data_IF_072452455634
#
_entry.id   IF_072452455634
#
_cell.length_a   1.000
_cell.length_b   1.000
_cell.length_c   1.000
_cell.angle_alpha   90.00
_cell.angle_beta   90.00
_cell.angle_gamma   90.00
#
_symmetry.space_group_name_H-M   'P 1'
#
loop_
_entity.id
_entity.type
_entity.pdbx_description
1 polymer ?
#
# COMPACT_ATOMS: atom_id res chain seq x y z
N UNK A 1 6.49 -9.68 -10.45
CA UNK A 1 7.04 -8.51 -9.72
C UNK A 1 5.41 -7.51 -9.75
N UNK A 2 5.69 -6.94 -9.26
CA UNK A 2 4.37 -5.70 -8.63
C UNK A 2 4.40 -4.67 -9.73
N UNK A 3 3.16 -4.12 -10.10
CA UNK A 3 3.10 -3.30 -10.88
C UNK A 3 1.56 -2.00 -10.44
N UNK A 4 2.28 -1.38 -10.73
CA UNK A 4 1.39 -0.19 -10.43
C UNK A 4 -0.48 -0.02 -11.46
N UNK A 5 -1.30 -1.35 -11.28
CA UNK A 5 -1.95 -1.28 -12.29
C UNK A 5 -3.71 -1.30 -11.43
N UNK A 6 -3.55 -1.58 -10.41
CA UNK A 6 -4.80 -1.70 -9.62
C UNK A 6 -6.38 -0.84 -10.22
N UNK A 7 -5.93 0.30 -10.47
CA UNK A 7 -7.28 0.67 -11.42
C UNK A 7 -7.59 0.20 -12.66
N UNK A 8 -6.39 -0.38 -13.36
CA UNK A 8 -7.12 -0.82 -14.43
C UNK A 8 -7.30 -2.23 -14.32
N UNK A 9 -7.59 -2.84 -13.38
CA UNK A 9 -8.16 -4.19 -12.94
C UNK A 9 -9.42 -4.29 -12.57
N UNK A 10 -10.05 -2.97 -12.20
CA UNK A 10 -11.66 -2.92 -11.76
C UNK A 10 -12.66 -3.35 -12.63
N UNK A 11 -13.17 -3.80 -11.96
CA UNK A 11 -14.44 -4.98 -12.66
C UNK A 11 -15.45 -3.89 -12.77
N UNK A 12 -16.66 -4.15 -13.74
CA UNK A 12 -17.50 -3.51 -14.27
C UNK A 12 -18.81 -3.56 -13.02
N UNK A 13 -18.45 -4.95 -11.95
CA UNK A 13 -19.09 -4.89 -10.77
C UNK A 13 -18.66 -3.52 -9.90
N UNK A 14 -17.28 -3.54 -10.09
CA UNK A 14 -16.69 -2.56 -8.62
C UNK A 14 -17.08 -1.16 -8.99
N UNK A 15 -17.43 -0.89 -9.92
CA UNK A 15 -17.82 0.49 -10.54
C UNK A 15 -19.13 0.68 -10.80
N UNK A 16 -19.81 -0.59 -10.72
CA UNK A 16 -21.80 -0.48 -10.58
C UNK A 16 -21.99 -0.31 -8.86
N UNK A 17 -20.79 -0.82 -7.81
CA UNK A 17 -20.49 -0.72 -6.56
C UNK A 17 -20.75 0.57 -6.11
N UNK A 18 -19.39 1.46 -6.29
CA UNK A 18 -19.03 2.64 -6.58
C UNK A 18 -20.41 3.38 -6.58
N UNK A 19 -20.76 3.41 -7.83
CA UNK A 19 -22.22 4.43 -8.52
C UNK A 19 -23.54 4.45 -7.63
N UNK A 20 -23.68 3.00 -6.84
CA UNK A 20 -24.46 2.45 -6.34
C UNK A 20 -24.48 3.26 -4.83
N UNK A 21 -22.68 3.27 -3.73
CA UNK A 21 -22.77 3.59 -3.03
C UNK A 21 -22.77 4.67 -2.78
N UNK A 22 -22.22 6.00 -3.86
CA UNK A 22 -22.49 7.32 -4.07
C UNK A 22 -23.68 7.75 -4.29
N UNK A 23 -24.93 7.31 -5.51
CA UNK A 23 -26.04 7.68 -5.59
C UNK A 23 -26.87 7.73 -4.54
N UNK A 24 -26.88 6.99 -3.33
CA UNK A 24 -27.52 7.21 -2.25
C UNK A 24 -29.07 6.72 -2.66
N UNK A 25 -29.83 6.03 -3.25
CA UNK A 25 -30.55 5.39 -3.88
C UNK A 25 -31.13 6.97 -4.93
N UNK A 26 -30.84 7.70 -5.35
CA UNK A 26 -31.50 8.76 -5.96
C UNK A 26 -30.99 8.55 -7.85
N UNK A 27 -32.10 8.10 -8.32
CA UNK A 27 -31.49 7.91 -9.99
C UNK A 27 -31.26 9.26 -10.41
N UNK A 28 -31.77 10.62 -10.19
CA UNK A 28 -30.77 11.70 -10.82
C UNK A 28 -29.21 11.59 -10.26
N UNK A 29 -28.96 11.10 -9.43
CA UNK A 29 -27.45 10.93 -8.91
C UNK A 29 -26.72 10.18 -9.49
N UNK A 30 -27.48 8.62 -9.47
CA UNK A 30 -27.28 7.57 -10.50
C UNK A 30 -26.81 8.37 -11.88
N UNK A 31 -27.96 9.02 -12.29
CA UNK A 31 -27.53 9.24 -13.82
C UNK A 31 -26.45 10.37 -14.36
N UNK A 32 -25.95 11.01 -12.92
CA UNK A 32 -24.89 12.09 -13.06
C UNK A 32 -23.50 11.19 -13.00
N UNK A 33 -23.76 10.08 -11.53
CA UNK A 33 -22.46 9.40 -11.92
C UNK A 33 -21.63 8.98 -12.99
N UNK A 34 -22.94 7.89 -13.71
CA UNK A 34 -22.60 7.33 -14.87
C UNK A 34 -22.64 8.08 -16.00
N UNK A 35 -22.99 9.23 -16.43
CA UNK A 35 -22.49 10.36 -17.39
C UNK A 35 -20.76 10.99 -16.12
N UNK A 36 -20.74 10.73 -15.32
CA UNK A 36 -19.23 11.27 -14.97
C UNK A 36 -17.80 10.14 -14.97
N UNK A 37 -18.49 8.96 -14.99
CA UNK A 37 -17.85 7.81 -15.13
C UNK A 37 -17.24 7.77 -16.71
N UNK A 38 -18.22 8.28 -17.77
CA UNK A 38 -18.00 8.34 -18.91
C UNK A 38 -17.23 8.96 -19.19
N UNK A 39 -17.19 10.03 -19.24
CA UNK A 39 -16.80 11.44 -19.75
C UNK A 39 -15.40 11.74 -18.68
N UNK A 40 -15.05 11.31 -17.68
CA UNK A 40 -14.05 11.74 -17.16
C UNK A 40 -13.12 9.77 -16.33
N UNK A 41 -13.88 9.23 -16.71
CA UNK A 41 -13.19 7.86 -16.48
C UNK A 41 -13.51 7.55 -14.71
N UNK A 42 -13.29 6.64 -14.23
CA UNK A 42 -13.67 6.07 -12.78
C UNK A 42 -13.03 6.99 -11.21
N UNK A 43 -11.72 7.43 -11.60
CA UNK A 43 -10.58 7.76 -10.84
C UNK A 43 -11.48 9.51 -10.18
N UNK A 44 -12.60 10.13 -10.61
CA UNK A 44 -13.08 10.92 -9.24
C UNK A 44 -14.31 10.47 -8.73
N UNK A 45 -14.88 9.05 -8.83
CA UNK A 45 -15.54 8.48 -8.36
C UNK A 45 -14.87 7.72 -7.63
N UNK A 46 -13.99 7.25 -7.31
CA UNK A 46 -12.90 6.55 -6.45
C UNK A 46 -12.13 7.79 -5.42
N UNK A 47 -12.30 8.88 -5.81
CA UNK A 47 -11.47 9.83 -5.13
C UNK A 47 -13.05 10.81 -4.27
N UNK A 48 -13.91 10.14 -4.48
CA UNK A 48 -15.17 10.73 -3.44
C UNK A 48 -15.36 10.62 -2.12
N UNK A 49 -15.25 11.90 -1.39
CA UNK A 49 -14.36 11.79 -0.21
C UNK A 49 -16.02 10.80 1.01
N UNK A 50 -17.04 10.67 0.82
CA UNK A 50 -17.52 9.85 1.34
C UNK A 50 -17.44 8.28 0.87
N UNK A 51 -16.90 7.81 0.13
CA UNK A 51 -16.86 6.67 -0.77
C UNK A 51 -16.11 5.59 0.53
N UNK A 52 -14.83 5.82 0.72
CA UNK A 52 -14.20 5.05 1.43
C UNK A 52 -15.38 4.60 2.85
N UNK A 53 -15.99 5.70 3.90
CA UNK A 53 -16.89 5.08 4.47
C UNK A 53 -17.81 4.50 4.45
N UNK A 54 -18.49 4.82 3.08
CA UNK A 54 -19.51 3.58 2.42
C UNK A 54 -19.16 2.19 2.09
N UNK A 55 -17.72 2.22 1.65
CA UNK A 55 -17.06 0.72 1.33
C UNK A 55 -17.22 -0.08 2.50
N UNK A 56 -16.53 0.86 3.66
CA UNK A 56 -16.79 0.21 5.09
C UNK A 56 -17.86 -0.32 5.73
N UNK A 57 -18.95 -0.05 4.97
CA UNK A 57 -20.13 0.03 6.46
C UNK A 57 -21.18 -0.73 5.40
N UNK A 58 -20.89 -1.40 4.03
CA UNK A 58 -21.80 -1.44 3.15
C UNK A 58 -22.41 -3.04 3.67
N UNK A 59 -23.71 -2.95 3.17
CA UNK A 59 -24.54 -4.13 3.56
C UNK A 59 -25.30 -4.76 2.63
N UNK A 60 -24.73 -4.76 1.15
CA UNK A 60 -25.06 -5.29 0.16
C UNK A 60 -24.89 -6.45 -0.92
N UNK A 61 -25.73 -7.12 -1.79
CA UNK A 61 -25.55 -8.25 -1.91
C UNK A 61 -23.73 -7.99 -3.11
N UNK A 62 -23.68 -6.71 -3.87
CA UNK A 62 -22.83 -6.68 -3.97
C UNK A 62 -21.03 -6.33 -3.30
N UNK A 63 -20.62 -7.06 -3.12
CA UNK A 63 -19.35 -6.88 -2.69
C UNK A 63 -17.84 -6.53 -3.31
N UNK A 64 -17.41 -5.51 -2.47
CA UNK A 64 -16.28 -5.09 -3.31
C UNK A 64 -15.03 -6.21 -3.37
N UNK A 65 -14.55 -6.16 -4.59
CA UNK A 65 -13.26 -6.81 -5.05
C UNK A 65 -12.35 -6.60 -4.51
N UNK A 66 -11.57 -7.10 -3.81
CA UNK A 66 -10.16 -6.87 -3.50
C UNK A 66 -9.12 -6.30 -3.55
N UNK A 67 -8.96 -6.02 -5.19
CA UNK A 67 -8.34 -4.52 -5.70
C UNK A 67 -9.26 -3.50 -5.15
N UNK A 68 -10.64 -3.10 -5.54
CA UNK A 68 -11.43 -2.04 -5.36
C UNK A 68 -11.07 -1.62 -3.91
N UNK A 69 -11.72 -2.58 -3.03
CA UNK A 69 -11.36 -2.48 -1.76
C UNK A 69 -9.60 -1.85 -0.88
N UNK A 70 -8.72 -2.37 -1.64
CA UNK A 70 -7.41 -2.33 -1.10
C UNK A 70 -7.17 -0.79 -2.07
N UNK A 71 -7.34 -0.77 -3.32
CA UNK A 71 -6.94 0.85 -3.96
C UNK A 71 -7.90 1.72 -3.39
N UNK A 72 -9.07 1.77 -2.80
CA UNK A 72 -9.79 3.41 -2.09
C UNK A 72 -9.46 2.88 -0.94
N UNK A 73 -8.72 1.85 0.01
CA UNK A 73 -8.65 2.28 0.99
C UNK A 73 -7.11 2.73 1.32
N UNK A 74 -5.92 2.84 0.35
CA UNK A 74 -4.70 3.07 0.58
C UNK A 74 -4.53 4.66 -0.60
N UNK A 75 -5.55 4.73 -1.28
CA UNK A 75 -5.70 6.18 -2.45
C UNK A 75 -6.08 7.10 -1.12
N UNK A 76 -7.66 7.04 -0.40
CA UNK A 76 -7.82 8.43 0.69
C UNK A 76 -6.84 8.10 2.03
N UNK A 77 -6.12 7.12 2.33
CA UNK A 77 -5.26 6.93 3.20
C UNK A 77 -3.83 7.95 2.44
N UNK A 78 -3.55 7.90 1.69
CA UNK A 78 -2.57 8.70 0.99
C UNK A 78 -3.10 10.39 0.53
N UNK A 79 -4.25 10.43 0.28
CA UNK A 79 -4.74 12.02 0.50
C UNK A 79 -4.64 12.47 1.47
N UNK A 80 -5.37 11.77 2.93
CA UNK A 80 -5.19 12.14 4.24
C UNK A 80 -3.74 12.38 4.26
N UNK A 81 -2.50 11.90 3.91
CA UNK A 81 -1.20 12.00 4.51
C UNK A 81 -0.56 13.32 3.41
N UNK A 82 -1.40 13.81 2.76
CA UNK A 82 -1.00 15.09 1.63
C UNK A 82 -0.36 14.38 0.38
N UNK A 83 -0.37 12.99 -0.13
CA UNK A 83 0.10 12.67 -1.17
C UNK A 83 -1.14 11.95 -2.25
N UNK A 84 -1.31 13.01 -2.92
CA UNK A 84 -1.89 12.65 -4.28
C UNK A 84 -1.81 12.62 -5.56
N UNK A 85 -0.65 11.17 -5.65
CA UNK A 85 -0.48 10.29 -6.24
C UNK A 85 -1.25 8.76 -6.76
N UNK A 86 -1.49 8.99 -8.08
CA UNK A 86 -2.44 7.52 -7.96
C UNK A 86 -1.62 6.37 -8.40
N UNK A 87 -0.60 6.70 -8.97
CA UNK A 87 0.52 5.31 -9.49
C UNK A 87 0.50 4.49 -8.24
N UNK A 88 1.09 5.29 -7.04
CA UNK A 88 1.46 5.39 -6.27
C UNK A 88 0.27 4.26 -5.37
N UNK A 89 -0.54 4.91 -5.51
CA UNK A 89 -1.53 4.35 -5.02
C UNK A 89 -2.06 2.55 -5.36
N UNK A 90 -1.81 2.58 -6.73
CA UNK A 90 -2.21 1.68 -7.52
C UNK A 90 -1.49 0.56 -7.22
N UNK A 91 0.31 1.05 -7.02
CA UNK A 91 1.33 0.17 -7.09
C UNK A 91 0.94 -0.30 -4.88
N UNK A 92 0.44 0.32 -4.41
CA UNK A 92 0.99 -0.10 -2.52
C UNK A 92 -0.37 -0.80 -3.11
N UNK A 93 -1.90 -0.59 -3.36
CA UNK A 93 -2.97 -1.59 -3.59
C UNK A 93 -2.61 -3.13 -4.21
N UNK A 94 -1.52 -3.04 -5.12
CA UNK A 94 -1.14 -4.25 -5.40
C UNK A 94 0.00 -4.87 -4.68
N UNK A 95 1.06 -3.78 -4.00
CA UNK A 95 1.96 -4.55 -3.26
C UNK A 95 0.68 -5.25 -2.17
N UNK A 96 -0.37 -4.79 -1.01
CA UNK A 96 -1.24 -5.74 0.03
C UNK A 96 -1.59 -6.55 -0.76
N UNK A 97 -1.95 -6.71 -2.13
CA UNK A 97 -2.61 -8.03 -2.56
C UNK A 97 -1.62 -8.92 -2.57
N UNK A 98 -0.90 -8.48 -3.32
CA UNK A 98 0.49 -9.65 -3.34
C UNK A 98 0.98 -10.61 -2.26
N UNK A 99 1.30 -9.33 -1.27
CA UNK A 99 2.00 -9.85 -0.17
C UNK A 99 0.88 -10.45 1.02
N UNK A 100 -0.41 -10.01 0.56
CA UNK A 100 -1.17 -10.66 1.44
C UNK A 100 -1.79 -12.50 0.83
N UNK A 101 -1.26 -12.69 -0.30
CA UNK A 101 -1.20 -13.98 -0.24
C UNK A 101 -0.18 -15.08 0.58
N UNK A 102 -1.22 -15.76 1.02
CA UNK A 102 -0.01 -17.08 1.61
C UNK A 102 1.45 -16.70 2.58
N UNK A 103 2.88 -17.25 1.88
CA UNK A 103 4.27 -16.28 2.27
C UNK A 103 4.51 -15.49 1.78
N UNK A 104 3.85 -14.77 0.67
CA UNK A 104 4.53 -14.10 -0.05
C UNK A 104 5.49 -12.77 0.00
N UNK A 105 4.80 -12.19 1.00
CA UNK A 105 5.08 -11.39 2.18
C UNK A 105 7.36 -11.55 2.46
N UNK A 106 7.37 -13.26 2.48
CA UNK A 106 8.39 -13.33 3.26
C UNK A 106 9.40 -14.33 2.00
N UNK A 107 8.57 -14.23 0.80
CA UNK A 107 9.33 -14.37 -0.47
C UNK A 107 9.78 -13.29 -1.83
N UNK A 108 11.34 -13.36 -2.00
CA UNK A 108 11.40 -12.54 -3.26
C UNK A 108 10.56 -12.32 -4.09
N UNK A 109 10.44 -13.81 -4.79
CA UNK A 109 9.32 -13.86 -6.02
C UNK A 109 8.66 -15.12 -5.86
N UNK A 110 7.44 -15.34 -6.30
CA UNK A 110 6.67 -16.33 -6.34
C UNK A 110 6.62 -18.15 -6.54
N UNK A 111 8.29 -17.92 -6.94
CA UNK A 111 8.73 -19.37 -7.28
C UNK A 111 10.18 -19.35 -6.29
N UNK A 112 10.54 -18.32 -5.33
CA UNK A 112 11.58 -18.21 -4.65
C UNK A 112 11.25 -19.19 -3.78
N UNK A 113 12.55 -20.07 -3.68
CA UNK A 113 12.72 -21.33 -2.12
C UNK A 113 13.18 -20.35 -0.82
N UNK A 114 13.73 -19.42 -1.17
CA UNK A 114 14.36 -18.64 0.30
C UNK A 114 13.60 -17.83 0.97
N UNK A 115 13.37 -17.95 2.06
CA UNK A 115 12.48 -17.07 3.04
C UNK A 115 13.24 -16.30 3.82
N UNK A 116 12.70 -14.88 3.63
CA UNK A 116 13.55 -13.69 4.83
C UNK A 116 12.75 -13.31 5.60
N UNK A 117 12.74 -13.50 6.65
CA UNK A 117 12.30 -13.35 7.73
C UNK A 117 12.20 -11.91 8.41
N UNK A 118 13.94 -11.50 7.91
CA UNK A 118 14.27 -10.38 8.51
C UNK A 118 14.85 -9.56 7.48
N UNK A 119 14.99 -8.24 7.72
CA UNK A 119 15.46 -7.28 6.92
C UNK A 119 17.21 -7.76 6.65
N UNK A 120 17.93 -7.67 7.81
CA UNK A 120 18.92 -8.32 7.37
C UNK A 120 19.54 -8.93 6.40
N UNK A 121 18.58 -10.14 6.28
CA UNK A 121 18.70 -11.75 5.00
C UNK A 121 18.60 -11.09 3.62
N UNK A 122 17.80 -9.83 3.61
CA UNK A 122 17.65 -9.18 2.10
C UNK A 122 19.06 -8.34 2.29
N UNK A 123 19.23 -7.75 3.05
CA UNK A 123 20.69 -6.73 2.59
C UNK A 123 21.61 -8.13 2.38
N UNK A 124 21.80 -9.17 3.26
CA UNK A 124 22.66 -10.02 2.79
C UNK A 124 22.69 -10.49 1.39
N UNK A 125 21.05 -10.95 1.09
CA UNK A 125 21.36 -11.55 -0.39
C UNK A 125 21.84 -10.36 -1.56
N UNK A 126 20.96 -8.71 -1.25
CA UNK A 126 21.60 -7.96 -2.13
C UNK A 126 22.84 -7.62 -2.19
N UNK A 127 23.68 -8.21 -1.20
CA UNK A 127 24.99 -7.97 -0.93
C UNK A 127 25.58 -9.34 -2.29
N UNK A 128 25.12 -10.06 -2.36
CA UNK A 128 25.72 -11.34 -3.20
C UNK A 128 24.92 -11.45 -4.38
N UNK A 129 23.61 -10.75 -4.78
CA UNK A 129 23.35 -10.94 -6.08
C UNK A 129 23.46 -9.65 -7.14
N UNK A 130 24.01 -9.63 -8.21
CA UNK A 130 23.80 -9.14 -9.72
C UNK A 130 22.87 -9.34 -10.37
N UNK A 131 22.97 -8.37 -11.64
CA UNK A 131 21.98 -8.22 -12.63
C UNK A 131 20.32 -7.70 -12.31
N UNK A 132 19.81 -9.03 -13.02
CA UNK A 132 17.85 -8.91 -13.21
C UNK A 132 17.14 -9.09 -11.34
N UNK A 133 18.11 -10.07 -10.89
CA UNK A 133 17.69 -10.58 -9.42
C UNK A 133 18.20 -9.55 -8.90
N UNK A 134 18.79 -8.82 -8.79
CA UNK A 134 19.53 -7.60 -7.55
C UNK A 134 18.36 -6.33 -7.81
N UNK A 135 17.93 -6.26 -8.45
CA UNK A 135 16.68 -5.19 -9.01
C UNK A 135 15.28 -5.83 -8.40
N UNK A 136 15.16 -6.91 -8.35
CA UNK A 136 14.20 -7.69 -7.42
C UNK A 136 14.12 -7.51 -6.00
N UNK A 137 15.69 -7.62 -5.62
CA UNK A 137 16.08 -7.33 -4.39
C UNK A 137 15.92 -6.24 -3.83
N UNK A 138 16.40 -5.09 -4.60
CA UNK A 138 16.26 -3.89 -4.09
C UNK A 138 14.50 -3.30 -3.75
N UNK A 139 13.55 -3.60 -5.06
CA UNK A 139 11.92 -3.23 -4.82
C UNK A 139 11.96 -4.08 -3.51
N UNK A 140 11.69 -5.45 -3.54
CA UNK A 140 11.48 -6.42 -1.97
C UNK A 140 12.08 -5.97 -0.96
N UNK A 141 13.23 -4.90 -0.89
CA UNK A 141 13.89 -4.41 0.84
C UNK A 141 12.85 -3.44 1.10
N UNK A 142 12.39 -2.66 -0.18
CA UNK A 142 11.71 -1.26 0.22
C UNK A 142 9.78 -1.76 0.16
N UNK A 143 9.93 -2.48 -0.42
CA UNK A 143 8.67 -3.41 -0.05
C UNK A 143 8.37 -3.67 0.97
N UNK A 144 8.97 -4.86 1.33
CA UNK A 144 9.25 -5.31 2.40
C UNK A 144 9.31 -4.53 4.16
N UNK A 145 9.96 -3.28 3.61
CA UNK A 145 10.73 -2.57 5.01
C UNK A 145 9.19 -1.85 5.22
N UNK A 146 8.30 -0.96 3.96
CA UNK A 146 7.23 -0.57 4.45
C UNK A 146 5.36 -1.42 4.69
N UNK A 147 5.73 -2.46 4.40
CA UNK A 147 4.70 -3.84 4.75
C UNK A 147 4.61 -4.08 6.14
N UNK A 148 6.05 -4.16 6.60
CA UNK A 148 6.32 -4.41 7.80
C UNK A 148 5.70 -2.86 9.18
N UNK A 149 6.50 -2.25 8.08
CA UNK A 149 6.49 -0.57 9.14
C UNK A 149 5.25 0.04 8.89
N UNK A 150 4.38 -0.09 7.50
CA UNK A 150 3.25 0.56 7.87
C UNK A 150 2.20 -0.40 7.94
N UNK A 151 2.31 -2.05 8.07
CA UNK A 151 0.88 -2.83 8.31
C UNK A 151 0.96 -3.30 10.03
N UNK A 152 2.15 -3.34 10.27
CA UNK A 152 2.53 -3.81 11.47
C UNK A 152 3.31 -3.16 12.40
N UNK A 153 3.11 -1.95 12.66
CA UNK A 153 3.73 -1.09 13.45
C UNK A 153 3.83 -1.32 15.20
N UNK A 154 2.72 -2.20 15.65
CA UNK A 154 2.47 -2.35 16.93
C UNK A 154 3.44 -3.82 17.61
N UNK A 155 3.27 -4.07 15.98
CA UNK A 155 4.91 -5.40 16.06
C UNK A 155 5.80 -5.31 16.45
N UNK A 156 6.40 -3.87 15.64
CA UNK A 156 7.96 -3.33 15.63
C UNK A 156 7.98 -2.62 17.27
N UNK A 157 6.82 -1.62 17.62
CA UNK A 157 6.89 -1.20 19.03
C UNK A 157 7.20 -2.69 20.08
N UNK A 158 6.09 -3.25 20.07
CA UNK A 158 6.02 -4.53 21.07
C UNK A 158 7.34 -5.27 21.31
N UNK A 159 8.15 -5.19 19.57
CA UNK A 159 9.65 -6.21 19.74
C UNK A 159 10.61 -5.03 20.43
N UNK A 160 10.54 -3.70 20.19
CA UNK A 160 11.44 -2.77 20.66
C UNK A 160 11.60 -3.07 21.79
N UNK A 161 10.24 -2.75 22.81
CA UNK A 161 10.33 -2.53 24.14
C UNK A 161 10.88 -4.04 25.06
N UNK A 162 10.27 -5.39 24.01
CA UNK A 162 10.50 -6.60 24.86
C UNK A 162 12.10 -7.19 24.44
N UNK A 163 12.52 -6.88 23.88
CA UNK A 163 13.30 -7.79 23.08
C UNK A 163 15.12 -6.56 21.98
N UNK A 164 14.84 -5.12 22.51
CA UNK A 164 15.71 -4.40 21.68
C UNK A 164 15.66 -4.32 20.54
N UNK A 165 14.58 -4.90 19.89
CA UNK A 165 14.70 -4.53 18.55
C UNK A 165 14.65 -3.61 17.40
N UNK A 166 15.38 -3.33 16.45
CA UNK A 166 15.30 -2.04 15.76
C UNK A 166 13.82 -1.25 15.65
N UNK A 167 14.17 0.30 16.20
CA UNK A 167 13.17 1.37 16.10
C UNK A 167 12.20 1.50 14.63
N UNK A 168 11.48 2.02 14.55
CA UNK A 168 10.74 2.61 12.74
C UNK A 168 11.98 3.11 11.88
N UNK A 169 12.51 3.83 12.57
CA UNK A 169 13.72 4.59 11.72
C UNK A 169 14.54 3.59 10.97
N UNK A 170 15.10 2.59 11.00
CA UNK A 170 15.69 1.47 10.68
C UNK A 170 15.12 1.18 9.47
N UNK A 171 13.47 0.99 9.49
CA UNK A 171 12.68 0.02 8.84
C UNK A 171 12.40 1.33 7.94
N UNK A 172 12.33 2.74 8.03
CA UNK A 172 12.37 4.12 7.06
C UNK A 172 13.94 4.32 6.12
N UNK A 173 14.90 3.46 6.89
CA UNK A 173 16.28 3.92 6.18
C UNK A 173 16.30 2.66 5.08
N UNK A 174 15.92 1.58 5.34
CA UNK A 174 16.70 -0.16 4.62
C UNK A 174 15.18 0.58 3.29
N UNK A 175 13.64 0.93 3.55
CA UNK A 175 12.75 1.21 2.82
C UNK A 175 12.96 2.24 1.62
N UNK A 176 13.80 3.08 2.07
CA UNK A 176 14.72 4.65 1.43
C UNK A 176 15.24 3.94 0.99
N UNK A 177 16.23 3.23 0.82
CA UNK A 177 17.75 2.54 0.47
C UNK A 177 17.40 1.86 -1.14
N UNK A 178 15.99 0.64 -0.48
CA UNK A 178 15.47 -0.38 -1.09
C UNK A 178 15.16 0.09 -2.50
N UNK A 179 13.74 1.04 -2.30
CA UNK A 179 13.40 1.63 -3.28
C UNK A 179 14.03 2.23 -3.82
N UNK A 180 14.98 3.79 -3.38
CA UNK A 180 16.01 4.67 -4.14
C UNK A 180 16.87 3.71 -5.12
N UNK A 181 17.36 2.77 -4.54
CA UNK A 181 18.20 2.39 -6.02
C UNK A 181 17.34 1.59 -6.49
N UNK A 182 16.21 0.82 -6.61
CA UNK A 182 16.21 0.04 -7.59
C UNK A 182 15.14 1.43 -8.58
N UNK A 183 14.74 2.53 -8.09
CA UNK A 183 14.04 3.26 -9.02
C UNK A 183 15.01 4.31 -9.77
N UNK A 184 16.76 3.74 -9.46
CA UNK A 184 18.24 4.41 -10.10
C UNK A 184 17.99 3.23 -11.48
N UNK A 185 17.67 1.69 -11.14
CA UNK A 185 18.31 0.30 -11.98
C UNK A 185 17.10 0.70 -13.48
N UNK A 186 17.94 0.29 -14.33
CA UNK A 186 17.70 0.37 -15.44
C UNK A 186 16.13 -0.09 -16.14
N UNK A 187 15.91 -1.56 -15.52
CA UNK A 187 14.96 -2.16 -15.48
C UNK A 187 13.70 -1.56 -14.54
N UNK A 188 13.70 -0.49 -13.94
CA UNK A 188 12.52 0.12 -13.21
C UNK A 188 12.01 1.04 -14.39
N UNK A 189 13.02 1.41 -15.51
CA UNK A 189 12.16 2.10 -16.63
C UNK A 189 11.51 1.43 -17.75
N UNK A 190 12.28 0.07 -17.69
CA UNK A 190 11.46 -0.83 -18.71
C UNK A 190 10.21 -1.56 -18.12
N UNK A 191 9.95 -1.72 -16.49
CA UNK A 191 8.56 -1.64 -15.60
C UNK A 191 8.10 -0.73 -15.88
N UNK A 192 8.43 0.55 -15.94
CA UNK A 192 7.33 1.67 -15.70
C UNK A 192 7.37 2.16 -14.41
N UNK A 193 8.43 1.67 -13.63
CA UNK A 193 8.61 2.00 -11.90
C UNK A 193 9.18 3.22 -11.49
N UNK A 194 10.08 3.63 -12.59
CA UNK A 194 10.58 4.90 -11.74
C UNK A 194 9.92 5.78 -11.16
N UNK A 195 9.15 6.16 -11.05
CA UNK A 195 7.99 7.35 -10.66
C UNK A 195 7.67 6.83 -9.62
N UNK A 196 7.46 5.84 -9.73
CA UNK A 196 6.59 5.16 -8.35
C UNK A 196 7.65 5.04 -7.21
N UNK A 197 8.55 4.31 -7.63
CA UNK A 197 9.61 3.45 -6.63
C UNK A 197 10.64 4.53 -5.74
N UNK A 198 11.00 6.17 -7.09
CA UNK A 198 11.36 7.26 -6.67
C UNK A 198 10.74 7.73 -5.31
N UNK A 199 9.30 8.15 -6.00
CA UNK A 199 8.02 8.91 -4.95
C UNK A 199 8.28 7.86 -3.50
N UNK A 200 7.83 6.85 -3.44
CA UNK A 200 7.88 6.00 -2.63
C UNK A 200 9.44 5.46 -1.52
N UNK A 201 10.44 5.94 -2.11
CA UNK A 201 11.88 6.18 -1.33
C UNK A 201 11.95 8.01 -0.89
N UNK A 202 11.09 8.78 -1.53
CA UNK A 202 11.35 9.69 -0.81
C UNK A 202 10.45 10.24 0.14
N UNK A 203 9.23 10.17 -0.09
CA UNK A 203 8.84 10.06 0.63
C UNK A 203 8.09 9.28 1.83
N UNK A 204 8.76 8.20 2.16
CA UNK A 204 8.53 6.64 2.71
C UNK A 204 8.18 7.01 4.02
N UNK A 205 8.38 8.17 5.18
CA UNK A 205 8.01 8.13 6.48
C UNK A 205 6.46 8.80 6.23
N UNK A 206 5.84 9.60 5.02
CA UNK A 206 4.53 9.88 4.95
C UNK A 206 3.82 8.73 4.19
N UNK A 207 4.25 7.84 3.52
CA UNK A 207 3.48 6.97 2.75
C UNK A 207 3.59 5.71 3.65
N UNK A 208 4.29 5.17 4.91
CA UNK A 208 4.63 4.43 5.69
C UNK A 208 3.08 5.09 6.99
N UNK A 209 3.08 6.01 7.32
CA UNK A 209 2.44 6.33 8.23
C UNK A 209 0.73 6.78 7.71
N UNK A 210 0.49 6.96 6.39
CA UNK A 210 -0.59 6.61 5.91
C UNK A 210 -1.33 4.85 5.88
N UNK A 211 0.03 4.11 5.29
CA UNK A 211 -0.37 2.67 5.47
C UNK A 211 -0.55 2.46 6.87
N UNK A 212 0.32 3.11 8.05
CA UNK A 212 -0.81 2.83 9.33
C UNK A 212 -1.63 3.00 9.67
N UNK A 213 -2.68 4.33 9.33
CA UNK A 213 -3.71 4.72 9.06
C UNK A 213 -4.62 3.46 8.59
N UNK A 214 -4.17 2.61 7.37
CA UNK A 214 -4.78 1.70 7.02
C UNK A 214 -4.86 0.73 7.75
N UNK A 215 -3.90 0.34 8.71
CA UNK A 215 -3.47 -1.02 9.73
C UNK A 215 -4.72 -0.29 10.63
N UNK A 216 -4.43 0.62 11.29
CA UNK A 216 -5.50 1.25 12.27
C UNK A 216 -6.35 0.76 12.47
N UNK A 217 -7.11 1.38 11.35
CA UNK A 217 -9.05 1.14 10.55
C UNK A 217 -8.84 -0.07 10.59
N UNK A 218 -8.82 -1.23 9.64
CA UNK A 218 -9.31 -1.78 8.95
C UNK A 218 -8.70 -3.34 9.43
N UNK A 219 -7.62 -3.23 9.91
CA UNK A 219 -6.84 -4.60 10.11
C UNK A 219 -6.58 -4.66 11.93
N UNK A 220 -6.25 -3.17 12.63
CA UNK A 220 -6.27 -3.63 13.92
C UNK A 220 -6.99 -1.94 14.90
N UNK A 221 -8.55 -1.73 14.67
CA UNK A 221 -9.05 -0.92 15.05
C UNK A 221 -9.17 -0.50 16.28
N UNK A 222 -8.85 -1.78 17.30
CA UNK A 222 -9.13 -1.55 18.99
C UNK A 222 -7.54 -1.50 19.32
N UNK A 223 -6.74 -1.38 18.99
CA UNK A 223 -4.94 -1.50 19.30
C UNK A 223 -4.89 -0.56 20.73
N UNK A 224 -5.19 0.86 20.18
CA UNK A 224 -4.35 2.20 20.84
C UNK A 224 -4.96 3.35 20.83
N UNK A 225 -4.84 4.36 21.63
CA UNK A 225 -5.60 5.70 21.80
C UNK A 225 -4.77 6.20 20.42
N UNK A 226 -5.46 7.54 19.63
CA UNK A 226 -4.55 8.28 18.74
C UNK A 226 -3.78 9.08 19.16
N UNK A 227 -3.38 9.39 20.75
CA UNK A 227 -1.79 10.08 20.94
C UNK A 227 -0.61 8.46 21.04
N UNK A 228 -1.07 7.62 21.71
CA UNK A 228 -0.38 6.12 21.34
C UNK A 228 0.32 5.72 20.55
N UNK A 229 -0.80 6.08 19.49
CA UNK A 229 -0.33 5.73 17.87
C UNK A 229 0.55 7.00 17.09
N UNK A 230 0.43 8.22 17.41
CA UNK A 230 1.47 8.64 17.03
C UNK A 230 2.53 8.90 17.57
N UNK A 231 2.40 8.89 18.59
CA UNK A 231 4.05 8.31 19.20
C UNK A 231 4.85 7.33 18.24
N UNK A 232 4.00 6.29 18.77
CA UNK A 232 4.36 5.04 17.94
C UNK A 232 5.11 5.19 16.91
N UNK A 233 4.23 5.88 15.89
CA UNK A 233 4.74 6.32 14.34
C UNK A 233 5.71 7.02 13.87
N UNK A 234 6.32 7.93 15.01
CA UNK A 234 7.41 8.77 15.15
C UNK A 234 8.49 8.04 15.98
N UNK A 235 8.38 6.99 16.65
CA UNK A 235 9.24 5.67 17.13
C UNK A 235 9.52 5.99 18.58
N UNK A 236 8.71 7.16 19.02
CA UNK A 236 8.69 7.67 20.80
C UNK A 236 7.90 6.89 21.44
N UNK A 237 8.22 6.40 22.64
CA UNK A 237 8.11 5.59 23.51
C UNK A 237 7.76 5.70 25.15
#
# INVERSE_FOLDING_TARGET
>A
MIRANARGRLTAADLQLVILLLSRGSAHRRASLERRLAAEGPDPLLDAPELLERLLTVRTMLVPSETLFFYVMVRHSLRHAGIDDRDLADYLAALLLDFGERDRAWRIDRHDDQRHQYLVDILTDLESTEGDRRFRVMVHLGNYSLWLAGLFPDYIAARRLRKGGPDVSYYDALGRRGFGMASDHALANEYGLVAVLRTAAERFPAVRSALNGVSDRVFFPAARTATERALRDLGIH
#
